data_IF_935336588447
#
_entry.id   IF_935336588447
#
_cell.length_a   1.000
_cell.length_b   1.000
_cell.length_c   1.000
_cell.angle_alpha   90.00
_cell.angle_beta   90.00
_cell.angle_gamma   90.00
#
_symmetry.space_group_name_H-M   'P 1'
#
loop_
_entity.id
_entity.type
_entity.pdbx_description
1 polymer ?
#
# COMPACT_ATOMS: atom_id res chain seq x y z
N UNK A 1 1.51 -37.69 60.69
CA UNK A 1 0.96 -37.79 59.49
C UNK A 1 1.01 -36.62 58.88
N UNK A 2 0.40 -35.37 59.68
CA UNK A 2 0.54 -33.94 58.63
C UNK A 2 1.58 -33.70 57.68
N UNK A 3 2.83 -33.67 58.20
CA UNK A 3 4.29 -33.48 57.29
C UNK A 3 3.59 -33.94 55.96
N UNK A 4 3.06 -35.00 55.67
CA UNK A 4 2.90 -35.37 54.06
C UNK A 4 2.43 -35.42 53.29
N UNK A 5 1.56 -35.05 53.99
CA UNK A 5 0.51 -33.82 52.80
C UNK A 5 0.43 -32.76 52.91
N UNK A 6 1.15 -31.98 53.29
CA UNK A 6 1.52 -30.46 53.54
C UNK A 6 2.95 -30.51 52.16
N UNK A 7 4.08 -31.46 52.51
CA UNK A 7 4.83 -31.51 51.20
C UNK A 7 4.18 -32.33 49.60
N UNK A 8 3.32 -32.92 49.43
CA UNK A 8 2.44 -33.28 48.29
C UNK A 8 1.73 -32.31 47.83
N UNK A 9 1.69 -31.21 48.51
CA UNK A 9 0.24 -29.83 48.07
C UNK A 9 1.29 -29.31 47.40
N UNK A 10 2.70 -28.57 48.77
CA UNK A 10 3.81 -27.82 47.95
C UNK A 10 4.46 -28.21 46.95
N UNK A 11 4.73 -29.44 46.65
CA UNK A 11 5.11 -30.22 45.42
C UNK A 11 4.18 -29.91 43.83
N UNK A 12 2.82 -29.94 44.22
CA UNK A 12 1.44 -29.93 43.36
C UNK A 12 1.60 -28.79 42.93
N UNK A 13 1.73 -27.34 44.22
CA UNK A 13 2.02 -26.04 43.33
C UNK A 13 3.19 -25.47 42.87
N UNK A 14 4.27 -26.37 42.97
CA UNK A 14 5.98 -25.70 42.20
C UNK A 14 5.57 -26.75 41.01
N UNK A 15 4.98 -27.58 40.82
CA UNK A 15 4.44 -28.20 39.49
C UNK A 15 3.81 -27.05 39.01
N UNK A 16 2.69 -26.68 39.10
CA UNK A 16 1.95 -25.91 38.49
C UNK A 16 2.21 -24.56 38.48
N UNK A 17 3.31 -23.69 39.17
CA UNK A 17 3.57 -22.72 38.72
C UNK A 17 4.71 -23.12 37.69
N UNK A 18 5.59 -24.18 37.72
CA UNK A 18 6.70 -24.16 36.51
C UNK A 18 5.50 -24.30 35.26
N UNK A 19 4.54 -25.03 35.34
CA UNK A 19 3.73 -25.41 34.02
C UNK A 19 3.42 -23.92 33.84
N UNK A 20 2.50 -23.29 34.54
CA UNK A 20 2.17 -21.69 34.28
C UNK A 20 3.41 -21.10 33.68
N UNK A 21 4.10 -20.96 34.26
CA UNK A 21 5.44 -20.14 33.42
C UNK A 21 5.91 -20.58 32.10
N UNK A 22 6.42 -21.83 32.31
CA UNK A 22 6.38 -22.51 30.96
C UNK A 22 4.79 -22.23 29.55
N UNK A 23 3.90 -21.82 29.72
CA UNK A 23 2.87 -21.76 29.22
C UNK A 23 2.98 -20.43 28.88
N UNK A 24 2.95 -19.10 30.03
CA UNK A 24 3.49 -18.00 29.48
C UNK A 24 4.72 -17.82 28.77
N UNK A 25 5.52 -17.83 28.52
CA UNK A 25 6.90 -17.91 28.34
C UNK A 25 7.11 -18.62 26.72
N UNK A 26 5.70 -19.74 26.56
CA UNK A 26 5.71 -20.25 25.28
C UNK A 26 5.14 -19.32 24.66
N UNK A 27 3.68 -18.38 24.95
CA UNK A 27 2.65 -17.79 24.61
C UNK A 27 3.84 -16.29 24.22
N UNK A 28 4.71 -15.76 25.02
CA UNK A 28 5.13 -14.73 24.47
C UNK A 28 6.33 -14.91 23.39
N UNK A 29 7.14 -16.27 23.37
CA UNK A 29 8.20 -16.37 21.95
C UNK A 29 7.02 -16.77 21.28
N UNK A 30 6.11 -17.45 20.73
CA UNK A 30 5.15 -17.26 19.60
C UNK A 30 4.75 -16.07 19.15
N UNK A 31 4.29 -15.02 20.49
CA UNK A 31 4.24 -13.47 20.20
C UNK A 31 5.25 -13.22 19.39
N UNK A 32 6.20 -12.43 19.82
CA UNK A 32 7.76 -12.25 19.46
C UNK A 32 7.85 -12.60 18.05
N UNK A 33 7.65 -14.08 17.60
CA UNK A 33 8.06 -14.68 16.46
C UNK A 33 6.91 -14.48 15.12
N UNK A 34 5.77 -14.17 15.46
CA UNK A 34 4.29 -14.08 15.07
C UNK A 34 4.84 -12.44 14.20
N UNK A 35 5.31 -11.57 15.40
CA UNK A 35 5.44 -10.28 15.20
C UNK A 35 6.62 -9.62 14.48
N UNK A 36 7.58 -10.25 14.71
CA UNK A 36 8.94 -10.46 13.91
C UNK A 36 8.67 -11.13 12.61
N UNK A 37 7.69 -11.91 12.47
CA UNK A 37 7.41 -13.21 10.79
C UNK A 37 6.72 -11.39 10.02
N UNK A 38 5.37 -10.84 10.60
CA UNK A 38 4.92 -10.23 10.45
C UNK A 38 5.14 -8.82 9.65
N UNK A 39 5.98 -8.13 10.40
CA UNK A 39 7.04 -7.44 10.59
C UNK A 39 8.54 -7.07 9.33
N UNK A 40 8.90 -8.47 9.16
CA UNK A 40 9.49 -8.61 8.26
C UNK A 40 8.56 -8.50 6.56
N UNK A 41 7.39 -9.17 6.55
CA UNK A 41 6.49 -8.85 5.49
C UNK A 41 5.92 -7.52 5.24
N UNK A 42 5.63 -7.25 6.35
CA UNK A 42 5.42 -5.94 6.44
C UNK A 42 6.39 -4.64 5.74
N UNK A 43 7.34 -4.93 6.13
CA UNK A 43 8.31 -3.81 5.68
C UNK A 43 8.93 -4.60 3.81
N UNK A 44 8.41 -5.51 3.38
CA UNK A 44 8.26 -6.42 2.29
C UNK A 44 7.68 -5.92 1.39
N UNK A 45 6.44 -5.69 2.22
CA UNK A 45 5.01 -4.84 1.06
C UNK A 45 4.68 -3.47 0.99
N UNK A 46 5.86 -3.09 2.27
CA UNK A 46 5.95 -1.66 1.96
C UNK A 46 6.95 -1.13 1.03
N UNK A 47 8.25 -1.97 1.03
CA UNK A 47 8.79 -1.55 -0.24
C UNK A 47 8.68 -1.45 -1.42
N UNK A 48 7.68 -3.09 -1.56
CA UNK A 48 6.81 -3.00 -3.10
C UNK A 48 6.39 -2.26 -3.44
N UNK A 49 5.28 -1.59 -2.60
CA UNK A 49 4.37 0.02 -2.54
C UNK A 49 4.99 0.74 -3.07
N UNK A 50 6.30 1.19 -2.09
CA UNK A 50 6.99 2.08 -2.69
C UNK A 50 8.06 1.98 -3.50
N UNK A 51 8.07 0.98 -4.44
CA UNK A 51 8.58 0.65 -5.61
C UNK A 51 7.97 1.01 -6.65
N UNK A 52 6.94 0.20 -6.65
CA UNK A 52 5.43 0.41 -7.58
C UNK A 52 4.88 1.37 -8.00
N UNK A 53 5.06 2.32 -6.99
CA UNK A 53 4.32 3.69 -6.99
C UNK A 53 5.69 4.72 -7.73
N UNK A 54 6.73 4.81 -7.52
CA UNK A 54 7.89 5.09 -8.32
C UNK A 54 7.84 4.78 -9.45
N UNK A 55 8.20 3.69 -9.71
CA UNK A 55 8.03 3.31 -11.29
C UNK A 55 7.05 3.54 -11.96
N UNK A 56 5.40 3.31 -11.24
CA UNK A 56 5.00 3.80 -12.55
C UNK A 56 4.88 5.61 -12.77
N UNK A 57 5.06 6.12 -11.89
CA UNK A 57 4.94 7.61 -12.27
C UNK A 57 6.43 7.94 -13.08
N UNK A 58 7.30 7.45 -12.74
CA UNK A 58 8.48 7.33 -13.68
C UNK A 58 8.29 7.06 -14.90
N UNK A 59 7.52 5.81 -15.11
CA UNK A 59 7.07 4.92 -16.51
C UNK A 59 6.24 6.19 -16.95
N UNK A 60 5.58 7.17 -16.34
CA UNK A 60 4.47 8.13 -17.15
C UNK A 60 5.38 9.39 -17.43
N UNK A 61 6.59 9.45 -16.58
CA UNK A 61 7.03 10.71 -17.10
C UNK A 61 7.92 10.34 -17.93
N UNK A 62 8.53 9.36 -18.44
CA UNK A 62 9.54 8.75 -19.86
C UNK A 62 8.56 8.47 -21.11
N UNK A 63 6.93 7.61 -20.93
CA UNK A 63 6.87 7.82 -21.96
C UNK A 63 5.73 8.82 -22.17
N UNK A 64 5.02 9.27 -21.16
CA UNK A 64 3.54 10.35 -21.76
C UNK A 64 4.20 11.63 -21.81
N UNK A 65 5.59 12.13 -20.94
CA UNK A 65 6.26 13.53 -20.69
C UNK A 65 6.98 13.84 -21.50
N UNK A 66 7.82 12.83 -22.28
CA UNK A 66 8.47 12.79 -23.73
C UNK A 66 7.99 13.33 -24.97
N UNK A 67 7.05 12.79 -24.80
CA UNK A 67 5.92 13.59 -26.31
C UNK A 67 5.58 14.81 -26.30
N UNK A 68 5.40 15.55 -27.59
CA UNK A 68 5.47 16.93 -27.26
C UNK A 68 3.79 17.42 -26.66
N UNK A 69 3.57 18.52 -26.12
CA UNK A 69 2.46 18.47 -25.37
C UNK A 69 0.92 18.42 -26.58
N UNK A 70 0.95 18.83 -27.72
CA UNK A 70 -0.18 18.16 -28.44
C UNK A 70 -0.57 17.17 -28.50
N UNK A 71 0.26 16.10 -28.09
CA UNK A 71 0.58 14.41 -28.62
C UNK A 71 0.12 13.75 -27.30
N UNK A 72 0.73 14.52 -26.12
CA UNK A 72 -0.01 14.19 -24.38
C UNK A 72 -1.40 13.74 -24.41
N UNK A 73 -2.03 14.43 -24.60
CA UNK A 73 -3.73 14.63 -24.68
C UNK A 73 -4.36 13.21 -24.98
N UNK A 74 -3.65 12.94 -26.59
CA UNK A 74 -4.11 12.00 -27.23
C UNK A 74 -3.92 10.65 -26.50
N UNK A 75 -2.29 10.45 -26.00
CA UNK A 75 -1.62 9.74 -25.20
C UNK A 75 -2.89 9.03 -23.78
N UNK A 76 -2.69 10.07 -23.44
CA UNK A 76 -4.16 10.11 -22.06
C UNK A 76 -5.12 9.54 -22.10
N UNK A 77 -5.75 9.89 -23.49
CA UNK A 77 -6.62 9.42 -23.59
C UNK A 77 -6.90 8.49 -23.97
N UNK A 78 -6.03 7.66 -24.48
CA UNK A 78 -6.32 6.39 -24.79
C UNK A 78 -5.70 5.28 -23.91
N UNK A 79 -5.14 5.62 -22.62
CA UNK A 79 -4.22 4.88 -21.80
C UNK A 79 -4.58 4.85 -20.73
N UNK A 80 -5.91 5.57 -19.82
CA UNK A 80 -6.66 6.00 -19.04
C UNK A 80 -8.41 4.82 -19.19
N UNK A 81 -8.91 4.45 -17.93
CA UNK A 81 -10.02 4.00 -17.87
C UNK A 81 -11.19 4.48 -17.87
N UNK A 82 -11.09 5.74 -18.14
CA UNK A 82 -11.93 7.20 -18.27
C UNK A 82 -11.25 8.10 -17.79
N UNK A 83 -12.31 9.00 -17.76
CA UNK A 83 -11.97 10.44 -17.22
C UNK A 83 -13.04 10.40 -15.63
N UNK A 84 -12.23 10.94 -14.72
CA UNK A 84 -12.96 10.83 -13.17
C UNK A 84 -13.52 12.56 -13.07
N UNK A 85 -14.44 12.32 -13.59
CA UNK A 85 -15.53 13.94 -14.25
C UNK A 85 -16.06 13.84 -12.57
N UNK A 86 -14.99 14.65 -11.56
CA UNK A 86 -15.95 15.49 -10.58
C UNK A 86 -15.05 17.00 -10.44
N UNK A 87 -15.49 17.72 -11.03
CA UNK A 87 -15.31 19.23 -11.35
C UNK A 87 -14.29 19.78 -11.65
N UNK A 88 -14.10 20.26 -13.00
CA UNK A 88 -12.80 21.21 -13.60
C UNK A 88 -11.33 20.59 -13.37
N UNK A 89 -11.06 20.06 -14.55
CA UNK A 89 -9.65 20.23 -15.18
C UNK A 89 -9.66 18.23 -15.57
N UNK A 90 -8.35 18.44 -16.47
CA UNK A 90 -7.94 17.16 -17.36
C UNK A 90 -7.72 15.99 -16.51
N UNK A 91 -7.96 15.83 -15.29
CA UNK A 91 -7.13 14.57 -14.44
C UNK A 91 -7.65 13.06 -15.56
N UNK A 92 -6.50 11.86 -15.67
CA UNK A 92 -6.57 10.85 -16.26
C UNK A 92 -6.04 10.23 -14.55
N UNK A 93 -7.03 9.37 -15.27
CA UNK A 93 -6.80 7.98 -14.17
C UNK A 93 -6.21 6.34 -14.42
N UNK A 94 -5.26 6.01 -14.39
CA UNK A 94 -5.46 4.28 -14.49
C UNK A 94 -4.89 3.35 -13.65
N UNK A 95 -5.95 2.36 -13.37
CA UNK A 95 -5.56 1.11 -12.40
C UNK A 95 -4.90 0.57 -12.94
N UNK A 96 -4.18 -0.49 -11.88
CA UNK A 96 -3.70 -1.95 -12.56
C UNK A 96 -3.21 -2.71 -11.52
N UNK A 97 -4.15 -3.59 -11.65
CA UNK A 97 -3.96 -5.01 -10.48
C UNK A 97 -2.11 -5.64 -10.91
N UNK A 98 -1.28 -5.23 -9.90
CA UNK A 98 0.04 -6.02 -9.82
C UNK A 98 -0.02 -7.40 -9.66
N UNK A 99 -0.64 -8.09 -8.85
CA UNK A 99 -1.02 -9.20 -8.64
C UNK A 99 -2.09 -9.68 -7.78
N UNK A 100 -3.08 -10.10 -8.40
CA UNK A 100 -4.40 -10.77 -8.14
C UNK A 100 -4.40 -11.81 -6.72
N UNK A 101 -3.55 -12.46 -6.78
CA UNK A 101 -2.91 -13.55 -5.52
C UNK A 101 -2.30 -12.59 -4.37
N UNK A 102 -1.49 -11.73 -4.49
CA UNK A 102 -1.53 -10.63 -3.46
C UNK A 102 -2.26 -9.93 -3.22
N UNK A 103 -3.23 -9.52 -3.67
CA UNK A 103 -3.93 -8.38 -3.78
C UNK A 103 -3.53 -6.68 -3.44
N UNK A 104 -2.61 -6.82 -4.51
CA UNK A 104 -1.56 -5.92 -4.99
C UNK A 104 -2.25 -5.07 -6.14
N UNK A 105 -2.78 -3.40 -5.86
CA UNK A 105 -2.91 -2.70 -7.04
C UNK A 105 -2.20 -1.36 -7.00
N UNK A 106 -1.97 -0.88 -7.99
CA UNK A 106 -2.04 0.47 -8.22
C UNK A 106 -2.58 1.05 -9.18
N UNK A 107 -2.51 2.45 -9.06
CA UNK A 107 -2.98 3.61 -9.59
C UNK A 107 -2.45 4.91 -10.38
N UNK A 108 -2.33 5.13 -11.54
CA UNK A 108 -1.42 6.26 -11.86
C UNK A 108 -2.65 7.40 -11.89
N UNK A 109 -2.33 8.51 -12.02
CA UNK A 109 -2.88 9.98 -12.09
C UNK A 109 -2.49 11.31 -12.50
N UNK A 110 -2.44 11.81 -13.84
CA UNK A 110 -2.43 12.40 -14.73
C UNK A 110 -3.30 13.56 -14.85
N UNK A 111 -2.82 15.30 -14.19
CA UNK A 111 -3.42 16.13 -14.12
C UNK A 111 -2.63 17.20 -14.82
N UNK A 112 -2.99 17.88 -16.04
CA UNK A 112 -2.43 19.07 -16.22
C UNK A 112 -3.13 19.96 -15.76
N UNK A 113 -2.45 20.90 -15.58
CA UNK A 113 -2.14 22.33 -14.50
C UNK A 113 -2.03 23.75 -15.39
N UNK A 114 -1.83 23.58 -16.99
CA UNK A 114 -2.08 24.28 -17.98
C UNK A 114 -3.34 23.50 -19.22
N UNK A 115 -3.77 24.44 -20.24
CA UNK A 115 -4.27 24.02 -21.25
C UNK A 115 -3.75 23.56 -21.99
N UNK A 116 -1.95 23.73 -22.47
CA UNK A 116 -1.24 23.39 -23.43
C UNK A 116 -0.96 21.91 -23.20
N UNK A 117 -0.93 21.47 -21.99
CA UNK A 117 -0.36 20.36 -20.99
C UNK A 117 1.07 20.64 -21.21
N UNK A 118 1.93 21.83 -21.42
CA UNK A 118 2.70 22.30 -20.52
C UNK A 118 3.75 21.46 -19.42
N UNK A 119 2.40 21.56 -18.43
CA UNK A 119 2.95 21.53 -17.04
C UNK A 119 1.87 20.21 -16.46
N UNK A 120 2.69 19.41 -15.92
CA UNK A 120 1.61 17.75 -15.52
C UNK A 120 2.05 17.62 -14.30
N UNK A 121 0.78 17.70 -13.15
CA UNK A 121 1.17 16.54 -11.93
C UNK A 121 0.43 14.90 -12.32
N UNK A 122 2.13 14.35 -12.28
CA UNK A 122 2.04 13.01 -12.19
C UNK A 122 1.93 12.56 -10.62
N UNK A 123 0.88 11.61 -10.87
CA UNK A 123 1.20 10.46 -9.27
C UNK A 123 0.77 9.58 -8.99
N UNK A 124 1.09 8.51 -8.57
CA UNK A 124 0.61 7.13 -8.00
C UNK A 124 0.66 6.75 -6.68
N UNK A 125 -0.06 5.57 -6.85
CA UNK A 125 -0.23 5.12 -5.57
C UNK A 125 -0.32 3.86 -5.99
N UNK A 126 0.61 2.95 -4.84
CA UNK A 126 0.39 1.72 -5.23
C UNK A 126 -0.14 0.86 -3.60
N UNK A 127 -0.93 0.10 -3.51
CA UNK A 127 -1.90 -0.46 -2.06
C UNK A 127 -1.57 -1.90 -2.06
N UNK A 128 -1.49 -2.91 -0.97
CA UNK A 128 -1.68 -4.09 -0.82
C UNK A 128 -2.93 -3.67 0.98
N UNK A 129 -4.01 -4.50 0.39
CA UNK A 129 -4.85 -4.63 1.99
C UNK A 129 -5.16 -5.80 1.71
N UNK A 130 -5.22 -6.70 2.71
CA UNK A 130 -5.55 -8.09 3.03
C UNK A 130 -7.22 -8.39 3.71
N UNK A 131 -8.17 -7.34 3.80
CA UNK A 131 -9.29 -6.94 3.93
C UNK A 131 -9.81 -7.22 2.46
N UNK A 132 -9.05 -6.03 1.49
CA UNK A 132 -10.16 -6.45 0.10
C UNK A 132 -10.54 -7.84 -0.06
N UNK A 133 -11.64 -8.12 -0.75
CA UNK A 133 -11.72 -9.83 -1.46
C UNK A 133 -11.21 -9.55 -2.74
N UNK A 134 -10.82 -10.95 -3.34
CA UNK A 134 -10.45 -11.59 -4.06
C UNK A 134 -10.74 -10.96 -5.46
N UNK A 135 -11.83 -10.49 -5.47
CA UNK A 135 -13.11 -9.85 -6.36
C UNK A 135 -13.37 -8.47 -6.15
N UNK A 136 -12.16 -7.71 -6.05
CA UNK A 136 -12.60 -6.38 -5.22
C UNK A 136 -12.66 -5.52 -6.72
N UNK A 137 -14.11 -4.94 -6.64
CA UNK A 137 -14.61 -4.06 -7.46
C UNK A 137 -13.53 -3.13 -7.36
N UNK A 138 -13.05 -2.31 -8.81
CA UNK A 138 -12.38 -1.21 -8.73
C UNK A 138 -12.69 -0.21 -8.22
N UNK A 139 -14.01 0.31 -7.37
CA UNK A 139 -14.58 1.37 -7.13
C UNK A 139 -14.02 1.13 -5.27
N UNK A 140 -13.73 -0.32 -5.03
CA UNK A 140 -13.01 -0.51 -3.76
C UNK A 140 -11.85 -0.39 -3.95
N UNK A 141 -11.02 -0.57 -5.29
CA UNK A 141 -9.43 -0.19 -5.40
C UNK A 141 -9.15 1.29 -5.42
N UNK A 142 -10.10 1.56 -5.96
CA UNK A 142 -10.11 3.48 -5.98
C UNK A 142 -10.04 3.94 -4.39
N UNK A 143 -11.23 3.46 -3.83
CA UNK A 143 -11.54 3.79 -2.82
C UNK A 143 -10.15 3.73 -1.66
N UNK A 144 -9.66 2.62 -1.31
CA UNK A 144 -8.18 2.13 -1.03
C UNK A 144 -7.12 2.52 -1.42
N UNK A 145 -7.06 3.55 -2.52
CA UNK A 145 -5.90 4.19 -3.25
C UNK A 145 -5.72 5.92 -2.80
N UNK A 146 -7.41 6.24 -3.07
CA UNK A 146 -7.67 7.91 -2.53
C UNK A 146 -7.41 7.81 -1.27
N UNK A 147 -7.63 7.19 -0.50
CA UNK A 147 -7.48 7.25 0.65
C UNK A 147 -6.42 7.93 1.54
N UNK A 148 -7.03 9.89 2.30
CA UNK A 148 -6.09 10.66 2.71
C UNK A 148 -5.38 9.79 4.15
N UNK A 149 -4.54 10.06 4.52
CA UNK A 149 -4.00 9.63 5.47
C UNK A 149 -3.32 8.25 5.40
N UNK A 150 -2.03 8.46 5.62
CA UNK A 150 -1.31 6.72 5.46
C UNK A 150 -1.97 5.36 6.60
N UNK A 151 -1.71 4.70 5.72
CA UNK A 151 -1.84 3.40 6.64
C UNK A 151 -0.79 3.47 7.09
N UNK A 152 0.06 3.80 7.60
CA UNK A 152 0.93 3.42 8.38
C UNK A 152 1.04 2.65 9.98
N UNK A 153 -0.50 2.39 10.19
CA UNK A 153 -0.83 2.17 11.58
C UNK A 153 -2.02 1.30 11.64
N UNK A 154 -2.62 0.52 10.06
CA UNK A 154 -3.17 -0.26 9.95
C UNK A 154 -2.54 -1.38 9.35
N UNK A 155 -2.54 -2.54 10.64
CA UNK A 155 -1.97 -3.84 10.40
C UNK A 155 -2.60 -4.32 8.88
N UNK A 156 -3.52 -4.48 8.41
CA UNK A 156 -3.77 -4.97 7.05
C UNK A 156 -3.99 -4.04 5.89
N UNK A 157 -3.22 -2.92 5.67
CA UNK A 157 -3.47 -2.34 4.15
C UNK A 157 -2.18 -1.56 4.52
N UNK A 158 -1.30 -1.42 3.17
CA UNK A 158 -0.13 -0.85 3.14
C UNK A 158 -0.53 0.51 2.18
N UNK A 159 -0.40 1.34 1.85
CA UNK A 159 -0.22 2.59 0.58
C UNK A 159 1.05 3.23 0.93
N UNK A 160 1.85 3.33 -0.45
CA UNK A 160 2.62 4.52 -0.79
C UNK A 160 2.02 5.03 -2.03
N UNK A 161 2.29 6.73 -2.08
CA UNK A 161 1.51 7.42 -3.00
C UNK A 161 3.13 8.55 -3.29
N UNK A 162 3.04 8.31 -4.54
CA UNK A 162 4.33 9.68 -4.59
C UNK A 162 3.26 10.41 -5.52
N UNK A 163 3.89 11.73 -5.60
CA UNK A 163 3.62 13.06 -6.33
C UNK A 163 4.85 13.88 -7.32
N UNK A 164 4.70 14.52 -8.41
CA UNK A 164 5.79 14.76 -9.43
C UNK A 164 4.96 15.87 -9.97
N UNK A 165 5.88 17.12 -10.08
CA UNK A 165 5.62 18.34 -10.65
C UNK A 165 6.45 18.20 -11.75
N UNK A 166 5.99 18.11 -13.32
CA UNK A 166 6.91 18.14 -14.12
C UNK A 166 6.69 19.28 -15.26
N UNK A 167 7.86 20.10 -15.35
CA UNK A 167 7.19 21.07 -16.84
C UNK A 167 8.31 20.83 -17.71
N UNK A 168 7.43 21.61 -18.95
CA UNK A 168 8.53 21.71 -20.09
C UNK A 168 9.35 23.67 -20.67
N UNK A 169 10.33 23.40 -19.45
CA UNK A 169 11.33 24.01 -19.98
C UNK A 169 11.29 24.81 -20.83
N UNK A 170 11.10 24.11 -22.39
CA UNK A 170 11.05 24.35 -23.40
C UNK A 170 9.46 24.88 -24.16
N UNK A 171 8.86 25.08 -23.87
CA UNK A 171 7.53 25.69 -24.71
C UNK A 171 6.84 26.19 -23.40
N UNK A 172 7.08 26.66 -21.86
CA UNK A 172 6.64 27.55 -21.67
C UNK A 172 7.26 28.66 -21.58
N UNK A 173 6.27 30.09 -22.01
CA UNK A 173 6.81 31.09 -22.54
C UNK A 173 7.58 32.19 -21.23
#
# INVERSE_FOLDING_TARGET
MARRGFSMVMALWAVLFVSLVSVVGYQMIQGFQWRSTHSWHWAQVEQTAWSAANVMATLVVDEVFALHPSQRRAALDTLGDGRFSDGDGGRWERLVTLDEESQFHAAVWVEALDDDYGRLVIAAAAAHSSQLPASATDTQIRQLLHRQGAYKNDPYAVRHAVEMVVWDGQFTP
#
